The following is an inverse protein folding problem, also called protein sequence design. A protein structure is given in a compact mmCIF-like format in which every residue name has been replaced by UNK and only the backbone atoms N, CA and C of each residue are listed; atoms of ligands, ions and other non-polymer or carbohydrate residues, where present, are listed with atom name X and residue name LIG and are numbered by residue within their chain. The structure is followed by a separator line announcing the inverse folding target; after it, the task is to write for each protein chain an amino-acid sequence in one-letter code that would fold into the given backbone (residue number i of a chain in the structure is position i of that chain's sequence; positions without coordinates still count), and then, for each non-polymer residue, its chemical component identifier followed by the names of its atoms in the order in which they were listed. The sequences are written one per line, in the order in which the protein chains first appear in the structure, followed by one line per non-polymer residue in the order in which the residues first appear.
data_IF_060247695205
#
_entry.id   IF_060247695205
#
_cell.length_a   1.000
_cell.length_b   1.000
_cell.length_c   1.000
_cell.angle_alpha   90.00
_cell.angle_beta   90.00
_cell.angle_gamma   90.00
#
_symmetry.space_group_name_H-M   'P 1'
#
loop_
_entity.id
_entity.type
_entity.pdbx_description
1 polymer ?
#
# COMPACT_ATOMS: atom_id res chain seq x y z
N UNK A 1 -0.57 15.15 8.26
CA UNK A 1 -1.13 14.82 7.11
C UNK A 1 -2.41 13.47 6.93
N UNK A 2 -3.80 14.18 6.83
CA UNK A 2 -5.20 13.07 6.44
C UNK A 2 -4.80 12.73 5.27
N UNK A 3 -5.25 11.39 4.48
CA UNK A 3 -5.28 10.98 3.31
C UNK A 3 -6.28 9.06 3.33
N UNK A 4 -7.05 9.45 2.31
CA UNK A 4 -7.64 8.16 2.07
C UNK A 4 -7.14 7.69 1.27
N UNK A 5 -6.43 6.00 1.36
CA UNK A 5 -5.85 5.86 0.64
C UNK A 5 -5.93 4.15 0.24
N UNK A 6 -5.96 3.88 -1.28
CA UNK A 6 -6.31 2.15 -1.33
C UNK A 6 -4.90 1.61 -1.70
N UNK A 7 -3.75 1.21 -0.27
CA UNK A 7 -2.35 0.18 -0.35
C UNK A 7 -2.63 -0.94 -1.37
N UNK A 8 -2.34 -0.93 -2.70
CA UNK A 8 -2.54 -2.29 -3.66
C UNK A 8 -1.52 -3.20 -2.84
N UNK A 9 -1.90 -3.84 -2.92
CA UNK A 9 -0.18 -5.30 -1.90
C UNK A 9 -0.77 -6.71 -2.75
N UNK A 10 0.38 -6.87 -3.58
CA UNK A 10 0.43 -8.66 -4.46
C UNK A 10 1.71 -9.48 -3.81
N UNK A 11 1.57 -10.35 -3.52
CA UNK A 11 2.34 -11.62 -3.35
C UNK A 11 2.11 -13.06 -3.49
N UNK A 12 3.30 -13.82 -3.52
CA UNK A 12 2.90 -14.88 -3.80
C UNK A 12 3.13 -16.27 -2.53
N UNK A 13 1.86 -16.65 -2.26
CA UNK A 13 2.00 -17.89 -1.49
C UNK A 13 1.85 -19.13 -2.24
N UNK A 14 3.13 -20.27 -1.94
CA UNK A 14 3.02 -21.41 -2.69
C UNK A 14 1.95 -22.58 -2.05
N UNK A 15 1.85 -21.96 -0.57
CA UNK A 15 0.57 -22.93 -0.02
C UNK A 15 -0.41 -22.70 -0.33
N UNK A 16 -1.21 -21.67 -1.39
CA UNK A 16 -2.07 -21.64 -2.05
C UNK A 16 -2.27 -21.79 -3.22
N UNK A 17 -1.86 -22.58 -3.80
CA UNK A 17 -1.87 -23.33 -5.41
C UNK A 17 -2.73 -24.13 -5.33
N UNK A 18 -3.62 -24.26 -6.46
CA UNK A 18 -4.66 -25.50 -6.79
C UNK A 18 -4.27 -26.06 -8.47
N UNK A 19 -5.10 -26.69 -8.70
CA UNK A 19 -5.02 -27.45 -10.21
C UNK A 19 -6.69 -26.90 -10.41
N UNK A 20 -6.96 -26.10 -11.54
CA UNK A 20 -8.71 -25.81 -11.62
C UNK A 20 -8.73 -27.06 -11.96
N UNK A 21 -8.67 -28.00 -12.83
CA UNK A 21 -9.30 -28.90 -13.48
C UNK A 21 -9.78 -29.59 -12.08
N UNK A 22 -9.25 -30.09 -10.95
CA UNK A 22 -9.64 -30.32 -9.76
C UNK A 22 -10.63 -29.93 -9.19
N UNK A 23 -11.03 -29.04 -9.34
CA UNK A 23 -12.06 -28.06 -8.51
C UNK A 23 -12.80 -27.50 -9.62
N UNK A 24 -13.37 -27.66 -10.67
CA UNK A 24 -14.21 -27.67 -11.78
C UNK A 24 -14.39 -26.12 -12.57
N UNK A 25 -12.71 -25.81 -12.93
CA UNK A 25 -12.49 -24.66 -13.22
C UNK A 25 -12.40 -23.53 -12.66
N UNK A 26 -11.93 -23.78 -11.41
CA UNK A 26 -12.03 -22.62 -10.43
C UNK A 26 -10.74 -21.91 -10.55
N UNK A 27 -10.42 -20.71 -11.07
CA UNK A 27 -8.98 -20.00 -11.46
C UNK A 27 -9.25 -19.04 -10.25
N UNK A 28 -9.98 -18.82 -9.42
CA UNK A 28 -10.05 -17.63 -7.99
C UNK A 28 -10.77 -18.06 -7.26
N UNK A 29 -10.91 -17.13 -6.24
CA UNK A 29 -11.00 -17.06 -5.15
C UNK A 29 -11.32 -15.92 -4.52
N UNK A 30 -12.23 -15.62 -3.49
CA UNK A 30 -12.15 -14.74 -2.82
C UNK A 30 -11.97 -14.85 -1.48
N UNK A 31 -10.58 -14.82 -0.54
CA UNK A 31 -11.15 -15.28 0.85
C UNK A 31 -10.94 -14.25 1.69
N UNK A 32 -11.84 -14.22 3.09
CA UNK A 32 -11.55 -12.87 4.23
C UNK A 32 -9.73 -13.23 4.41
N UNK A 33 -9.31 -11.88 4.72
CA UNK A 33 -8.38 -11.31 4.57
C UNK A 33 -7.26 -11.84 5.81
N UNK A 34 -8.08 -12.28 6.62
CA UNK A 34 -8.01 -12.45 8.17
C UNK A 34 -7.64 -14.27 8.24
N UNK A 35 -8.18 -15.08 7.29
CA UNK A 35 -8.26 -16.73 7.12
C UNK A 35 -6.91 -17.03 6.22
N UNK A 36 -6.05 -15.96 5.76
CA UNK A 36 -4.47 -16.23 4.96
C UNK A 36 -3.46 -15.48 5.67
N UNK A 37 -2.36 -15.79 5.80
CA UNK A 37 -1.62 -14.77 5.74
C UNK A 37 -1.24 -13.54 5.02
N UNK A 38 -0.70 -12.62 5.46
CA UNK A 38 -0.71 -11.00 4.97
C UNK A 38 0.07 -10.87 5.38
N UNK A 39 1.29 -9.86 4.72
CA UNK A 39 2.39 -8.62 5.21
C UNK A 39 1.34 -7.94 6.39
N UNK A 40 2.22 -7.35 6.90
CA UNK A 40 2.13 -6.40 8.21
C UNK A 40 2.38 -5.03 7.85
N UNK A 41 1.96 -4.72 6.54
CA UNK A 41 2.19 -3.27 6.15
C UNK A 41 1.60 -2.39 6.56
N UNK A 42 2.03 -1.60 7.53
CA UNK A 42 1.64 -0.07 8.20
C UNK A 42 2.46 0.86 7.98
N UNK A 43 1.41 2.28 8.36
CA UNK A 43 2.40 3.27 7.87
C UNK A 43 3.29 3.79 9.56
N UNK A 44 4.77 3.82 9.46
CA UNK A 44 5.80 4.09 10.18
C UNK A 44 5.30 5.43 11.18
N UNK A 45 5.39 6.10 9.96
CA UNK A 45 5.42 7.79 10.74
C UNK A 45 3.58 7.94 11.04
N UNK A 46 3.38 7.20 11.61
CA UNK A 46 1.56 7.61 11.76
C UNK A 46 1.60 8.19 13.29
N UNK A 47 0.68 9.63 12.84
CA UNK A 47 0.27 10.47 14.19
C UNK A 47 -1.23 10.38 14.77
N UNK A 48 -1.71 8.90 14.45
CA UNK A 48 -2.85 8.82 15.27
C UNK A 48 -2.99 7.35 16.60
N UNK A 49 -2.10 6.75 15.95
CA UNK A 49 -0.86 5.73 17.39
C UNK A 49 -2.12 4.22 16.80
N UNK A 50 -2.85 4.62 15.83
CA UNK A 50 -3.79 3.28 15.76
C UNK A 50 -2.91 2.88 13.79
N UNK A 51 -2.14 1.46 14.34
CA UNK A 51 -1.54 1.25 12.95
C UNK A 51 -2.12 0.39 12.17
N UNK A 52 -3.42 -0.15 12.23
CA UNK A 52 -4.32 -1.05 12.20
C UNK A 52 -5.10 -0.52 10.80
N UNK A 53 -4.89 -1.38 9.64
CA UNK A 53 -6.13 -1.37 8.85
C UNK A 53 -7.20 -1.09 9.06
N UNK A 54 -8.27 -0.35 9.36
CA UNK A 54 -9.64 -0.11 9.99
C UNK A 54 -10.24 -1.07 9.11
N UNK A 55 -10.43 -1.43 8.24
CA UNK A 55 -11.36 -2.51 7.06
C UNK A 55 -10.86 -3.69 6.41
N UNK A 56 -10.74 -4.70 7.35
CA UNK A 56 -10.31 -5.85 6.19
C UNK A 56 -11.56 -6.48 5.11
N UNK A 57 -10.87 -6.04 4.01
CA UNK A 57 -11.48 -6.57 2.92
C UNK A 57 -11.26 -8.00 2.76
N UNK A 58 -11.82 -8.30 1.96
CA UNK A 58 -11.36 -9.71 1.04
C UNK A 58 -10.31 -9.55 0.45
N UNK A 59 -9.22 -10.66 0.41
CA UNK A 59 -8.26 -10.72 -0.54
C UNK A 59 -8.90 -11.95 -1.76
N UNK A 60 -8.35 -11.61 -3.24
CA UNK A 60 -8.48 -12.11 -4.30
C UNK A 60 -7.03 -13.25 -4.54
N UNK A 61 -7.61 -14.50 -4.48
CA UNK A 61 -6.50 -15.68 -4.53
C UNK A 61 -6.30 -15.98 -6.03
N UNK A 62 -5.62 -16.49 -6.62
CA UNK A 62 -5.44 -17.07 -7.74
C UNK A 62 -5.04 -18.37 -7.43
N UNK A 63 -5.07 -19.33 -8.61
CA UNK A 63 -4.85 -21.06 -8.97
C UNK A 63 -3.48 -20.80 -8.75
N UNK A 64 -2.39 -20.01 -9.31
CA UNK A 64 -0.91 -19.84 -9.25
C UNK A 64 -0.20 -19.65 -7.92
N UNK A 65 -0.84 -19.37 -6.89
CA UNK A 65 -0.99 -18.71 -5.67
C UNK A 65 -0.44 -16.66 -5.59
N UNK A 66 -0.44 -16.33 -6.54
CA UNK A 66 -0.94 -15.28 -6.59
C UNK A 66 -1.95 -14.79 -5.43
N UNK A 67 -1.66 -13.53 -4.31
CA UNK A 67 -2.47 -13.27 -3.92
C UNK A 67 -2.93 -11.51 -3.99
N UNK A 68 -3.57 -11.04 -4.19
CA UNK A 68 -4.07 -9.69 -4.15
C UNK A 68 -4.77 -8.56 -2.94
N UNK A 69 -4.53 -7.95 -2.78
CA UNK A 69 -5.22 -7.32 -1.74
C UNK A 69 -5.02 -5.98 -1.47
N UNK A 70 -6.39 -5.03 -1.23
CA UNK A 70 -6.60 -3.81 -1.51
C UNK A 70 -7.57 -3.48 -0.70
N UNK A 71 -7.07 -2.99 0.61
CA UNK A 71 -7.79 -2.74 1.86
C UNK A 71 -8.09 -0.80 1.26
N UNK A 72 -9.25 -0.22 1.46
CA UNK A 72 -9.08 1.04 2.02
C UNK A 72 -8.50 1.57 3.20
N UNK A 73 -8.09 2.68 3.16
CA UNK A 73 -7.57 3.06 4.85
C UNK A 73 -7.32 5.00 4.90
N UNK A 74 -7.90 5.18 6.03
CA UNK A 74 -7.39 6.79 5.84
C UNK A 74 -6.32 6.28 6.89
N UNK A 75 -5.31 7.01 6.23
CA UNK A 75 -3.53 7.09 6.90
C UNK A 75 -3.26 8.76 7.24
N UNK A 76 -3.04 8.81 8.70
CA UNK A 76 -2.86 9.89 9.64
C UNK A 76 -1.47 10.24 9.64
N UNK A 77 -0.44 11.06 8.87
CA UNK A 77 1.20 11.00 9.05
C UNK A 77 1.39 11.96 9.40
N UNK A 78 2.42 12.02 10.67
CA UNK A 78 3.39 13.13 10.84
C UNK A 78 4.01 13.68 9.56
N UNK A 79 3.92 14.74 9.35
CA UNK A 79 4.75 15.52 8.38
C UNK A 79 5.39 16.78 9.12
N UNK A 80 6.16 17.03 8.96
CA UNK A 80 7.09 18.43 9.66
C UNK A 80 6.63 19.42 9.05
N UNK A 81 6.48 20.79 9.30
CA UNK A 81 5.84 21.52 8.28
C UNK A 81 6.89 22.82 8.64
N UNK A 82 7.19 23.39 7.27
CA UNK A 82 8.52 24.51 6.71
C UNK A 82 7.20 25.98 6.95
N UNK A 83 7.41 26.64 7.76
CA UNK A 83 6.52 28.21 8.22
C UNK A 83 7.77 28.81 7.30
N UNK A 84 8.53 29.07 6.48
CA UNK A 84 9.62 29.88 6.09
C UNK A 84 8.82 31.03 5.16
N UNK A 85 8.31 30.77 4.44
CA UNK A 85 7.34 31.17 3.13
C UNK A 85 5.96 31.34 3.49
N UNK A 86 5.21 30.70 4.74
CA UNK A 86 3.64 30.96 4.60
C UNK A 86 3.41 32.10 4.55
N UNK A 87 2.08 32.23 3.88
CA UNK A 87 1.15 30.94 3.01
C UNK A 87 1.39 30.68 1.84
N UNK A 88 2.62 30.95 0.97
CA UNK A 88 2.69 30.42 -0.30
C UNK A 88 4.41 29.68 0.12
N UNK A 89 3.61 28.64 1.04
CA UNK A 89 4.70 27.56 1.44
C UNK A 89 4.88 26.24 0.02
N UNK A 90 5.82 25.46 0.52
CA UNK A 90 5.97 24.08 -0.52
C UNK A 90 6.19 23.36 0.97
N UNK A 91 5.12 21.77 0.98
CA UNK A 91 5.50 21.16 2.15
C UNK A 91 6.08 19.51 1.21
N UNK A 92 6.58 19.39 1.88
CA UNK A 92 7.78 17.88 1.93
C UNK A 92 6.74 16.41 2.60
N UNK A 93 5.57 15.73 2.59
CA UNK A 93 4.97 15.12 3.21
C UNK A 93 5.39 13.60 3.02
N UNK A 94 6.11 12.96 3.99
CA UNK A 94 6.39 11.59 3.47
C UNK A 94 5.24 10.28 4.30
N UNK A 95 5.12 9.26 3.29
CA UNK A 95 3.89 7.89 4.13
C UNK A 95 5.23 6.90 3.76
N UNK A 96 5.05 6.43 5.13
CA UNK A 96 6.55 5.71 5.06
C UNK A 96 5.78 4.37 5.61
N UNK A 97 6.06 3.37 4.66
CA UNK A 97 5.18 2.05 5.03
C UNK A 97 6.23 1.21 4.93
N UNK A 98 6.21 -0.19 5.60
CA UNK A 98 7.01 -1.22 5.85
C UNK A 98 6.02 -1.95 6.65
N UNK A 99 6.70 -3.46 6.61
CA UNK A 99 6.06 -4.87 7.52
C UNK A 99 6.39 -4.37 8.89
N UNK A 100 5.93 -4.33 10.17
CA UNK A 100 5.65 -4.48 11.51
C UNK A 100 6.64 -5.69 12.30
N UNK A 101 6.63 -6.23 11.29
CA UNK A 101 7.25 -8.03 12.20
C UNK A 101 8.31 -8.78 11.19
N UNK A 102 8.15 -8.34 10.19
CA UNK A 102 9.25 -8.79 9.20
C UNK A 102 10.25 -8.07 8.79
N UNK A 103 11.77 -8.53 9.07
CA UNK A 103 12.64 -7.79 8.31
C UNK A 103 13.18 -7.90 6.95
N UNK A 104 13.53 -7.43 6.18
CA UNK A 104 14.49 -7.25 4.93
C UNK A 104 14.51 -8.45 4.32
N UNK A 105 14.99 -9.42 5.40
CA UNK A 105 15.91 -10.88 4.50
C UNK A 105 14.49 -11.77 5.11
N UNK A 106 13.46 -11.54 5.10
CA UNK A 106 12.12 -12.08 5.24
C UNK A 106 10.93 -11.49 4.20
N UNK A 107 11.17 -10.65 4.14
CA UNK A 107 10.45 -9.63 3.36
C UNK A 107 10.73 -8.55 2.41
N UNK A 108 10.52 -8.71 1.07
CA UNK A 108 10.87 -7.62 0.21
C UNK A 108 10.31 -6.67 -0.33
N UNK A 109 10.18 -5.88 0.12
CA UNK A 109 8.86 -4.69 -0.33
C UNK A 109 9.38 -4.31 -1.39
N UNK A 110 8.49 -4.18 -2.47
CA UNK A 110 9.16 -2.98 -3.76
C UNK A 110 7.39 -2.58 -4.31
N UNK A 111 7.84 -1.55 -5.03
CA UNK A 111 7.05 -1.13 -5.69
C UNK A 111 6.11 -1.32 -6.72
N UNK A 112 4.81 -1.54 -7.15
CA UNK A 112 4.71 -2.22 -8.20
C UNK A 112 5.28 -2.06 -9.87
N UNK A 113 5.20 -0.25 -10.27
CA UNK A 113 6.00 0.13 -10.81
C UNK A 113 7.40 -0.01 -10.78
N UNK A 114 8.15 -0.38 -10.00
CA UNK A 114 9.64 -0.58 -9.62
C UNK A 114 10.30 -1.42 -11.20
N UNK A 115 11.00 -0.40 -11.66
CA UNK A 115 11.59 -0.68 -13.01
C UNK A 115 13.51 -1.68 -12.30
N UNK A 116 13.64 -2.58 -13.26
CA UNK A 116 15.11 -3.39 -12.74
C UNK A 116 16.66 -2.37 -12.84
N UNK A 117 16.77 -1.92 -11.96
CA UNK A 117 17.61 -1.45 -11.42
C UNK A 117 17.67 0.16 -10.90
N UNK A 118 16.54 0.62 -10.71
CA UNK A 118 15.76 1.85 -10.26
C UNK A 118 15.34 1.64 -8.69
N UNK A 119 15.52 2.60 -7.75
CA UNK A 119 14.88 2.22 -6.80
C UNK A 119 13.42 3.51 -6.29
N UNK A 120 13.52 4.58 -7.52
CA UNK A 120 13.05 5.81 -7.56
C UNK A 120 11.87 5.44 -8.67
N UNK A 121 10.61 5.43 -8.47
CA UNK A 121 9.45 5.55 -9.20
C UNK A 121 8.53 7.29 -8.96
N UNK A 122 8.93 7.58 -10.27
CA UNK A 122 8.43 9.02 -10.78
C UNK A 122 7.10 9.26 -10.09
N UNK A 123 6.47 8.35 -10.77
CA UNK A 123 4.64 8.41 -10.09
C UNK A 123 4.54 7.37 -9.20
N UNK A 124 4.79 7.51 -8.13
CA UNK A 124 3.99 5.98 -6.78
C UNK A 124 2.86 5.90 -6.23
N UNK A 125 2.28 7.49 -6.54
CA UNK A 125 0.50 7.14 -6.32
C UNK A 125 -0.22 7.47 -7.81
N UNK A 126 -1.19 6.74 -7.94
CA UNK A 126 -2.11 7.04 -9.20
C UNK A 126 -2.98 7.80 -8.48
N UNK A 127 -3.57 9.10 -9.45
CA UNK A 127 -4.46 10.23 -9.11
C UNK A 127 -5.51 9.91 -9.76
N UNK A 128 -5.88 9.09 -10.86
CA UNK A 128 -7.05 9.04 -11.73
C UNK A 128 -8.22 9.46 -11.07
N UNK A 129 -8.24 9.19 -9.69
CA UNK A 129 -10.04 9.10 -8.77
C UNK A 129 -9.11 10.30 -7.54
N UNK A 130 -7.95 11.19 -8.10
CA UNK A 130 -8.33 11.91 -7.04
C UNK A 130 -9.11 13.35 -7.00
N UNK A 131 -9.58 13.71 -5.88
CA UNK A 131 -10.57 14.78 -5.51
C UNK A 131 -9.77 15.84 -4.74
N UNK A 132 -9.31 16.89 -5.83
CA UNK A 132 -8.66 18.31 -5.54
C UNK A 132 -8.98 18.56 -4.22
N UNK A 133 -8.29 19.53 -2.93
CA UNK A 133 -8.28 19.71 -2.01
C UNK A 133 -8.55 21.16 -2.48
N UNK A 134 -8.96 22.17 -1.40
CA UNK A 134 -9.20 23.48 -1.30
C UNK A 134 -8.08 24.52 -1.39
N UNK A 135 -7.31 23.68 -0.31
CA UNK A 135 -6.10 24.62 0.13
C UNK A 135 -4.66 24.14 -0.54
N UNK A 136 -4.56 22.93 -0.75
CA UNK A 136 -3.49 22.12 -1.60
C UNK A 136 -3.24 21.61 -2.76
N UNK A 137 -2.36 21.99 -3.61
CA UNK A 137 -2.02 21.48 -4.85
C UNK A 137 -1.16 20.60 -4.43
N UNK A 138 -1.26 19.13 -5.32
CA UNK A 138 -0.33 18.39 -5.30
C UNK A 138 0.75 18.27 -6.66
N UNK A 139 1.93 19.06 -6.16
CA UNK A 139 3.04 19.07 -7.19
C UNK A 139 3.79 17.58 -8.08
N UNK A 140 3.77 16.64 -6.61
CA UNK A 140 4.63 15.38 -7.21
C UNK A 140 4.31 14.52 -6.52
N UNK A 141 4.35 13.44 -6.78
CA UNK A 141 4.24 12.05 -5.37
C UNK A 141 5.40 10.69 -6.03
N UNK A 142 6.01 10.96 -5.75
CA UNK A 142 7.46 10.07 -6.01
C UNK A 142 7.03 9.10 -5.24
N UNK A 143 7.59 7.89 -5.05
CA UNK A 143 8.24 6.83 -4.41
C UNK A 143 9.53 5.96 -4.33
N UNK A 144 9.80 5.64 -3.41
CA UNK A 144 11.11 5.30 -3.22
C UNK A 144 11.26 4.45 -2.15
N UNK A 145 12.02 3.30 -2.51
CA UNK A 145 12.52 2.24 -2.19
C UNK A 145 13.45 2.60 -0.53
#
# INVERSE_FOLDING_TARGET
MTTNLWVEQSWYDYKLRWEPKEYGGVHMLHVPSDHIWRPDIVLYNNADGNFEVTLATKATIYSEGLVEWKPPAIYKSSCEIDVEYFPFDEQTCVLKFGSWTYDGFKVDLRHMDEQQGSNVVAVGVDLSEFYMSVEWDILEVPAVR
#
